data_IF_292641995089
#
_entry.id   IF_292641995089
#
_cell.length_a   1.000
_cell.length_b   1.000
_cell.length_c   1.000
_cell.angle_alpha   90.00
_cell.angle_beta   90.00
_cell.angle_gamma   90.00
#
_symmetry.space_group_name_H-M   'P 1'
#
loop_
_entity.id
_entity.type
_entity.pdbx_description
1 polymer ?
#
# COMPACT_ATOMS: atom_id res chain seq x y z
N UNK A 1 -7.43 7.92 12.91
CA UNK A 1 -6.64 6.53 11.86
C UNK A 1 -6.60 5.68 11.44
N UNK A 2 -7.23 5.12 10.42
CA UNK A 2 -7.07 3.74 9.98
C UNK A 2 -5.93 2.48 10.51
N UNK A 3 -6.28 1.44 10.86
CA UNK A 3 -4.81 0.38 10.98
C UNK A 3 -4.00 0.57 9.63
N UNK A 4 -4.74 0.86 8.62
CA UNK A 4 -3.81 0.73 7.23
C UNK A 4 -2.58 2.42 7.60
N UNK A 5 -3.25 3.37 7.86
CA UNK A 5 -2.05 4.07 7.98
C UNK A 5 -1.37 4.34 9.37
N UNK A 6 -1.67 3.52 10.29
CA UNK A 6 -0.82 2.88 11.44
C UNK A 6 0.10 2.09 11.25
N UNK A 7 0.17 1.44 10.07
CA UNK A 7 0.94 0.49 9.71
C UNK A 7 2.11 1.40 9.22
N UNK A 8 2.28 2.34 8.79
CA UNK A 8 3.23 3.00 7.86
C UNK A 8 3.69 4.53 8.28
N UNK A 9 2.90 4.45 10.06
CA UNK A 9 3.88 5.88 10.75
C UNK A 9 4.65 5.27 11.62
N UNK A 10 4.94 6.30 12.37
CA UNK A 10 5.91 6.07 13.39
C UNK A 10 5.78 5.26 14.56
N UNK A 11 4.40 4.53 15.15
CA UNK A 11 3.54 3.32 15.96
C UNK A 11 3.50 3.98 16.79
N UNK A 12 3.55 5.10 17.27
CA UNK A 12 2.98 6.23 18.47
C UNK A 12 1.00 5.57 18.80
N UNK A 13 0.18 5.21 17.18
CA UNK A 13 -0.89 4.83 17.24
C UNK A 13 -1.18 3.55 16.95
N UNK A 14 -0.47 2.57 16.85
CA UNK A 14 -0.67 1.32 16.15
C UNK A 14 -1.27 0.51 17.20
N UNK A 15 -0.67 0.39 18.57
CA UNK A 15 -1.63 -0.25 19.68
C UNK A 15 -3.12 0.01 19.73
N UNK A 16 -3.40 1.24 19.87
CA UNK A 16 -4.58 1.64 20.06
C UNK A 16 -5.21 1.43 19.05
N UNK A 17 -4.84 1.48 17.59
CA UNK A 17 -5.73 0.67 16.41
C UNK A 17 -5.88 -0.49 16.47
N UNK A 18 -5.02 -1.22 16.72
CA UNK A 18 -5.17 -2.63 16.61
C UNK A 18 -6.43 -3.24 17.77
N UNK A 19 -6.41 -2.47 19.01
CA UNK A 19 -7.59 -2.72 20.05
C UNK A 19 -8.77 -2.51 19.24
N UNK A 20 -8.98 -1.06 18.85
CA UNK A 20 -9.97 -0.81 18.18
C UNK A 20 -10.34 -1.79 16.96
N UNK A 21 -9.53 -2.21 15.76
CA UNK A 21 -10.12 -2.89 15.15
C UNK A 21 -10.50 -4.72 16.07
N UNK A 22 -9.68 -5.07 16.61
CA UNK A 22 -9.92 -5.90 17.11
C UNK A 22 -11.25 -6.19 18.17
N UNK A 23 -11.84 -4.81 18.50
CA UNK A 23 -12.43 -4.49 19.96
C UNK A 23 -14.07 -4.64 19.08
N UNK A 24 -14.25 -4.34 17.66
CA UNK A 24 -15.09 -4.04 16.84
C UNK A 24 -15.59 -5.29 15.91
N UNK A 25 -14.01 -5.78 15.30
CA UNK A 25 -14.12 -7.09 13.97
C UNK A 25 -13.73 -8.42 14.80
N UNK A 26 -13.11 -8.51 15.98
CA UNK A 26 -12.52 -9.70 16.14
C UNK A 26 -11.14 -9.62 15.85
N UNK A 27 -10.38 -10.91 16.41
CA UNK A 27 -9.02 -10.69 16.08
C UNK A 27 -8.67 -11.77 14.75
N UNK A 28 -9.33 -12.48 14.09
CA UNK A 28 -9.51 -12.72 13.08
C UNK A 28 -8.87 -11.56 11.71
N UNK A 29 -10.01 -10.89 12.07
CA UNK A 29 -10.19 -9.95 10.83
C UNK A 29 -9.02 -9.10 10.95
N UNK A 30 -8.62 -9.03 12.25
CA UNK A 30 -7.08 -7.94 12.52
C UNK A 30 -6.25 -8.79 11.34
N UNK A 31 -5.93 -10.02 11.92
CA UNK A 31 -4.99 -10.62 11.23
C UNK A 31 -5.05 -11.02 9.48
N UNK A 32 -6.56 -10.81 9.64
CA UNK A 32 -6.70 -10.82 7.88
C UNK A 32 -6.16 -9.54 7.01
N UNK A 33 -6.27 -8.27 8.06
CA UNK A 33 -6.19 -7.06 7.45
C UNK A 33 -4.26 -6.74 7.58
N UNK A 34 -4.22 -7.58 8.49
CA UNK A 34 -2.32 -7.31 8.62
C UNK A 34 -1.80 -8.04 7.47
N UNK A 35 -2.21 -9.03 7.52
CA UNK A 35 -2.12 -9.82 5.90
C UNK A 35 -2.16 -9.10 4.86
N UNK A 36 -3.13 -8.27 4.05
CA UNK A 36 -3.45 -7.63 3.74
C UNK A 36 -2.10 -6.46 3.20
N UNK A 37 -1.95 -5.84 4.38
CA UNK A 37 -1.20 -4.62 4.60
C UNK A 37 0.00 -5.46 4.43
N UNK A 38 0.98 -6.53 4.98
CA UNK A 38 2.13 -6.84 4.28
C UNK A 38 1.88 -7.16 3.29
N UNK A 39 1.41 -7.92 2.77
CA UNK A 39 1.36 -8.27 1.47
C UNK A 39 1.53 -7.17 -0.02
N UNK A 40 1.00 -6.28 0.19
CA UNK A 40 0.88 -5.14 -0.34
C UNK A 40 2.00 -4.51 -0.81
N UNK A 41 2.62 -4.53 1.04
CA UNK A 41 3.81 -3.10 1.28
C UNK A 41 5.17 -4.21 0.90
N UNK A 42 4.94 -5.76 1.06
CA UNK A 42 6.21 -6.32 -0.05
C UNK A 42 5.75 -6.62 -0.94
N UNK A 43 4.93 -6.60 -2.35
CA UNK A 43 5.15 -6.53 -3.59
C UNK A 43 4.96 -5.35 -3.97
N UNK A 44 4.77 -4.03 -3.60
CA UNK A 44 5.45 -2.91 -3.81
C UNK A 44 6.97 -2.96 -4.08
N UNK A 45 7.70 -3.71 -2.94
CA UNK A 45 9.28 -3.35 -2.65
C UNK A 45 9.54 -4.37 -3.91
N UNK A 46 8.94 -5.20 -4.26
CA UNK A 46 9.58 -6.44 -4.90
C UNK A 46 9.54 -5.46 -6.84
N UNK A 47 8.39 -4.64 -7.35
CA UNK A 47 8.14 -4.49 -8.53
C UNK A 47 9.09 -2.91 -8.15
N UNK A 48 9.63 -2.60 -7.54
CA UNK A 48 10.25 -1.44 -7.25
C UNK A 48 11.49 -1.71 -7.49
N UNK A 49 12.10 -3.00 -6.79
CA UNK A 49 13.23 -3.66 -7.26
C UNK A 49 13.26 -4.30 -8.56
N UNK A 50 12.61 -4.50 -8.85
CA UNK A 50 12.83 -5.25 -10.36
C UNK A 50 12.51 -4.52 -11.73
N UNK A 51 11.79 -3.40 -11.39
CA UNK A 51 10.85 -2.64 -12.11
C UNK A 51 9.94 -2.90 -13.18
N UNK A 52 9.32 -3.81 -12.35
CA UNK A 52 8.21 -4.93 -12.64
C UNK A 52 6.95 -3.60 -13.73
N UNK A 53 6.78 -3.83 -14.84
CA UNK A 53 6.41 -2.96 -15.65
C UNK A 53 4.33 -2.85 -15.35
N UNK A 54 3.49 -1.60 -15.67
CA UNK A 54 2.29 -2.13 -15.82
C UNK A 54 1.54 -2.65 -16.67
N UNK A 55 0.81 -3.62 -16.31
CA UNK A 55 -0.12 -3.65 -17.27
C UNK A 55 -1.09 -3.35 -17.93
N UNK A 56 -1.29 -3.32 -19.45
CA UNK A 56 -2.31 -2.22 -20.32
C UNK A 56 -3.49 -1.84 -19.33
N UNK A 57 -4.20 -2.38 -18.64
CA UNK A 57 -5.37 -1.96 -18.04
C UNK A 57 -4.78 -1.01 -16.99
N UNK A 58 -4.06 -1.51 -15.92
CA UNK A 58 -3.43 -0.60 -14.82
C UNK A 58 -2.56 0.50 -15.41
N UNK A 59 -2.24 0.65 -16.65
CA UNK A 59 -1.47 1.58 -17.27
C UNK A 59 -2.25 2.88 -17.91
N UNK A 60 -3.24 1.92 -18.28
CA UNK A 60 -4.49 2.88 -19.05
C UNK A 60 -5.65 3.97 -17.66
N UNK A 61 -5.78 2.72 -16.59
CA UNK A 61 -6.67 3.62 -15.56
C UNK A 61 -5.66 4.62 -14.77
N UNK A 62 -4.30 4.44 -14.38
CA UNK A 62 -3.45 5.08 -14.17
C UNK A 62 -2.87 6.59 -14.32
N UNK A 63 -3.38 7.05 -16.26
CA UNK A 63 -2.93 8.14 -16.36
C UNK A 63 -3.21 9.05 -16.06
N UNK A 64 -4.45 9.68 -15.43
CA UNK A 64 -4.51 10.80 -14.61
C UNK A 64 -3.64 11.00 -13.63
N UNK A 65 -3.57 10.36 -12.41
CA UNK A 65 -2.94 9.98 -11.56
C UNK A 65 -1.06 9.75 -11.71
N UNK A 66 -0.49 9.43 -12.81
CA UNK A 66 0.70 9.43 -13.08
C UNK A 66 1.03 10.81 -13.67
N UNK A 67 0.36 11.53 -14.47
CA UNK A 67 0.43 13.01 -14.89
C UNK A 67 0.48 13.66 -13.65
N UNK A 68 -0.64 14.24 -12.67
CA UNK A 68 -0.67 14.69 -11.77
C UNK A 68 0.52 14.54 -11.04
N UNK A 69 0.78 13.04 -10.76
CA UNK A 69 2.26 13.00 -9.65
C UNK A 69 3.59 13.28 -10.65
N UNK A 70 3.50 13.15 -11.91
CA UNK A 70 4.38 13.82 -12.82
C UNK A 70 5.90 12.67 -13.00
N UNK A 71 4.94 11.44 -13.09
CA UNK A 71 5.79 10.28 -12.82
C UNK A 71 6.37 9.90 -14.26
N UNK A 72 5.69 10.17 -14.84
CA UNK A 72 6.29 9.72 -16.46
C UNK A 72 7.79 10.80 -16.94
N UNK A 73 7.67 11.75 -16.33
CA UNK A 73 9.31 12.51 -16.35
C UNK A 73 10.27 11.61 -15.45
N UNK A 74 10.17 10.72 -14.77
CA UNK A 74 11.02 10.28 -13.80
C UNK A 74 11.76 9.20 -15.15
N UNK A 75 13.26 8.95 -14.82
CA UNK A 75 14.34 8.14 -15.35
C UNK A 75 13.66 6.65 -14.89
N UNK A 76 13.20 6.12 -14.33
CA UNK A 76 12.88 5.01 -13.98
C UNK A 76 11.33 4.75 -14.90
N UNK A 77 10.50 5.51 -15.32
CA UNK A 77 9.58 5.17 -16.31
C UNK A 77 9.57 4.72 -17.60
N UNK A 78 10.73 5.54 -17.99
CA UNK A 78 12.01 4.84 -19.48
C UNK A 78 12.45 3.60 -19.56
N UNK A 79 12.75 2.80 -18.20
CA UNK A 79 13.42 1.68 -18.65
C UNK A 79 12.27 0.30 -18.78
#
# INVERSE_FOLDING_TARGET
MSFVEACFGDGDDLAAVRDEVTTRLGADHLIDAAAVVANFHMMTRIADATGTPLDPGTAGMSVELRNDLGLDALTSARL
#
